data_IF_639708414102
#
_entry.id   IF_639708414102
#
_cell.length_a   1.000
_cell.length_b   1.000
_cell.length_c   1.000
_cell.angle_alpha   90.00
_cell.angle_beta   90.00
_cell.angle_gamma   90.00
#
_symmetry.space_group_name_H-M   'P 1'
#
loop_
_entity.id
_entity.type
_entity.pdbx_description
1 polymer ?
#
# COMPACT_ATOMS: atom_id res chain seq x y z
N UNK A 1 -68.79 -60.94 16.90
CA UNK A 1 -68.92 -59.91 17.89
C UNK A 1 -66.83 -60.35 17.92
N UNK A 2 -66.90 -59.41 16.95
CA UNK A 2 -64.96 -58.89 17.03
C UNK A 2 -64.68 -57.37 16.91
N UNK A 3 -64.29 -57.18 18.58
CA UNK A 3 -63.72 -55.30 18.51
C UNK A 3 -62.33 -54.98 17.96
N UNK A 4 -62.68 -54.18 16.46
CA UNK A 4 -61.47 -53.66 15.92
C UNK A 4 -61.09 -52.75 16.70
N UNK A 5 -59.56 -52.99 17.14
CA UNK A 5 -58.94 -51.43 17.74
C UNK A 5 -57.98 -50.91 16.94
N UNK A 6 -58.56 -49.42 16.73
CA UNK A 6 -57.45 -48.63 15.72
C UNK A 6 -56.61 -48.26 16.42
N UNK A 7 -55.19 -48.22 16.32
CA UNK A 7 -54.18 -47.99 16.90
C UNK A 7 -53.99 -46.53 16.15
N UNK A 8 -53.88 -45.26 16.26
CA UNK A 8 -53.29 -43.90 15.66
C UNK A 8 -51.87 -44.19 16.40
N UNK A 9 -51.15 -44.00 15.56
CA UNK A 9 -49.90 -43.70 15.20
C UNK A 9 -49.75 -41.92 14.96
N UNK A 10 -49.57 -41.33 16.05
CA UNK A 10 -49.51 -40.06 15.87
C UNK A 10 -47.43 -39.90 15.47
N UNK A 11 -47.52 -39.25 14.08
CA UNK A 11 -45.98 -38.85 13.73
C UNK A 11 -45.72 -37.86 14.46
N UNK A 12 -44.87 -37.75 15.38
CA UNK A 12 -44.25 -36.03 15.76
C UNK A 12 -42.82 -35.64 14.68
N UNK A 13 -43.46 -35.02 13.88
CA UNK A 13 -42.43 -34.08 13.32
C UNK A 13 -41.59 -33.11 14.04
N UNK A 14 -40.61 -33.94 14.33
CA UNK A 14 -39.34 -32.75 15.53
C UNK A 14 -38.79 -31.93 14.05
N UNK A 15 -39.70 -31.09 13.94
CA UNK A 15 -38.75 -29.79 13.08
C UNK A 15 -36.97 -29.07 13.68
N UNK A 16 -36.37 -29.72 13.65
CA UNK A 16 -35.25 -28.75 14.48
C UNK A 16 -34.75 -27.77 13.62
N UNK A 17 -34.99 -27.02 14.46
CA UNK A 17 -34.51 -25.18 14.46
C UNK A 17 -32.83 -25.47 14.50
N UNK A 18 -32.23 -25.90 13.42
CA UNK A 18 -30.60 -25.49 13.48
C UNK A 18 -30.64 -23.94 13.95
N UNK A 19 -30.42 -23.67 14.84
CA UNK A 19 -30.27 -22.59 15.40
C UNK A 19 -28.67 -22.45 15.08
N UNK A 20 -28.44 -21.57 13.83
CA UNK A 20 -27.73 -21.08 13.62
C UNK A 20 -27.08 -20.42 14.97
N UNK A 21 -25.90 -20.82 15.75
CA UNK A 21 -24.75 -20.15 16.46
C UNK A 21 -24.38 -19.21 15.41
N UNK A 22 -24.28 -17.79 16.76
CA UNK A 22 -23.61 -17.01 15.78
C UNK A 22 -22.67 -16.89 15.88
N UNK A 23 -21.92 -16.62 14.48
CA UNK A 23 -20.67 -17.00 14.31
C UNK A 23 -19.32 -15.64 14.91
N UNK A 24 -19.18 -16.35 15.87
CA UNK A 24 -17.88 -15.72 16.26
C UNK A 24 -16.87 -14.69 15.66
N UNK A 25 -16.87 -13.51 15.80
CA UNK A 25 -16.36 -13.06 14.91
C UNK A 25 -14.62 -13.37 15.09
N UNK A 26 -14.55 -13.22 14.07
CA UNK A 26 -13.04 -13.46 13.91
C UNK A 26 -11.65 -12.49 13.93
N UNK A 27 -11.15 -13.16 15.29
CA UNK A 27 -10.26 -11.80 16.02
C UNK A 27 -8.65 -11.76 14.69
N UNK A 28 -9.02 -10.39 14.79
CA UNK A 28 -7.76 -10.32 13.74
C UNK A 28 -6.85 -9.02 14.17
N UNK A 29 -5.21 -8.90 14.39
CA UNK A 29 -4.67 -7.68 14.24
C UNK A 29 -3.70 -7.27 13.33
N UNK A 30 -4.22 -6.06 13.08
CA UNK A 30 -4.05 -5.33 12.06
C UNK A 30 -2.79 -4.25 12.31
N UNK A 31 -1.69 -4.80 11.65
CA UNK A 31 -0.81 -3.52 12.24
C UNK A 31 -0.86 -2.02 10.65
N UNK A 32 -0.41 -1.11 11.35
CA UNK A 32 -0.25 0.06 10.02
C UNK A 32 0.28 0.86 10.80
N UNK A 33 1.75 1.85 9.97
CA UNK A 33 2.19 2.73 9.87
C UNK A 33 1.20 4.02 10.10
N UNK A 34 1.34 4.88 11.13
CA UNK A 34 0.84 5.92 11.20
C UNK A 34 1.37 7.39 10.87
N UNK A 35 2.17 7.52 9.50
CA UNK A 35 2.11 8.59 8.91
C UNK A 35 2.92 8.16 7.84
N UNK A 36 2.92 9.25 6.49
CA UNK A 36 2.86 9.08 5.42
C UNK A 36 1.70 8.64 5.06
N UNK A 37 1.39 7.91 3.19
CA UNK A 37 -0.11 8.03 2.98
C UNK A 37 -0.33 6.69 3.84
N UNK A 38 0.12 5.67 4.15
CA UNK A 38 -0.33 4.57 5.11
C UNK A 38 -0.89 4.74 6.25
N UNK A 39 -0.69 6.26 7.14
CA UNK A 39 -1.78 6.66 8.24
C UNK A 39 -2.92 7.43 7.52
N UNK A 40 -3.13 7.59 6.04
CA UNK A 40 -4.42 8.09 5.51
C UNK A 40 -5.32 6.97 5.54
N UNK A 41 -5.12 5.81 4.72
CA UNK A 41 -5.50 4.46 4.52
C UNK A 41 -5.91 3.83 5.92
N UNK A 42 -4.91 3.96 6.30
CA UNK A 42 -5.16 3.19 7.77
C UNK A 42 -6.51 3.66 9.08
N UNK A 43 -6.22 5.21 8.89
CA UNK A 43 -7.07 5.46 9.66
C UNK A 43 -8.72 5.49 9.00
N UNK A 44 -8.96 6.02 7.83
CA UNK A 44 -9.69 5.62 7.10
C UNK A 44 -10.74 4.21 7.19
N UNK A 45 -9.69 2.85 7.37
CA UNK A 45 -10.42 2.05 7.57
C UNK A 45 -11.04 1.34 9.28
N UNK A 46 -9.73 2.40 9.38
CA UNK A 46 -10.26 1.82 11.39
C UNK A 46 -11.60 2.76 11.62
N UNK A 47 -11.36 3.81 11.37
CA UNK A 47 -12.45 4.65 11.87
C UNK A 47 -13.86 4.36 11.20
N UNK A 48 -13.88 4.06 9.79
CA UNK A 48 -15.36 3.79 9.06
C UNK A 48 -15.38 2.73 9.17
N UNK A 49 -14.81 1.05 10.29
CA UNK A 49 -14.63 -0.02 10.92
C UNK A 49 -15.44 -0.60 9.44
N UNK A 50 -14.73 -0.44 8.46
CA UNK A 50 -14.67 -1.51 7.04
C UNK A 50 -14.78 -2.94 7.87
N UNK A 51 -13.52 -3.41 8.31
CA UNK A 51 -13.32 -4.73 8.50
C UNK A 51 -14.44 -5.26 9.61
N UNK A 52 -14.57 -4.46 10.32
CA UNK A 52 -15.56 -4.82 11.66
C UNK A 52 -17.29 -5.56 10.38
N UNK A 53 -17.46 -4.42 9.66
CA UNK A 53 -18.49 -4.38 9.07
C UNK A 53 -18.50 -5.66 7.73
N UNK A 54 -17.07 -6.44 7.65
CA UNK A 54 -17.09 -7.74 6.89
C UNK A 54 -17.35 -9.00 8.03
N UNK A 55 -17.76 -8.86 9.62
CA UNK A 55 -17.88 -9.57 10.63
C UNK A 55 -16.36 -10.07 10.95
N UNK A 56 -15.73 -9.20 10.72
CA UNK A 56 -14.08 -9.68 11.74
C UNK A 56 -14.60 -8.86 13.03
N UNK A 57 -13.11 -8.86 14.12
CA UNK A 57 -13.21 -8.61 15.22
C UNK A 57 -11.82 -8.07 15.09
N UNK A 58 -11.52 -6.77 14.39
CA UNK A 58 -10.30 -6.46 14.22
C UNK A 58 -9.39 -5.16 15.12
N UNK A 59 -8.54 -5.96 16.10
CA UNK A 59 -7.33 -5.05 16.81
C UNK A 59 -6.15 -3.85 16.01
N UNK A 60 -6.90 -3.00 15.45
CA UNK A 60 -5.79 -2.12 14.90
C UNK A 60 -4.53 -1.70 16.06
N UNK A 61 -3.37 -1.91 15.21
CA UNK A 61 -2.00 -1.79 16.26
C UNK A 61 -1.10 -0.85 15.37
N UNK A 62 -0.82 0.00 16.17
CA UNK A 62 -0.35 1.90 15.33
C UNK A 62 0.85 1.58 15.66
N UNK A 63 2.12 1.94 14.26
CA UNK A 63 3.26 1.91 14.83
C UNK A 63 3.90 2.79 14.40
N UNK A 64 4.54 4.31 14.91
CA UNK A 64 5.43 5.64 15.06
C UNK A 64 6.17 4.94 13.91
N UNK A 65 7.01 4.05 13.08
CA UNK A 65 8.13 3.65 12.83
C UNK A 65 7.73 2.85 11.27
N UNK A 66 7.87 3.24 9.88
CA UNK A 66 7.61 2.75 8.95
C UNK A 66 7.62 1.06 8.67
N UNK A 67 8.90 0.21 9.45
CA UNK A 67 9.00 -0.75 9.42
C UNK A 67 8.12 -1.35 10.48
N UNK A 68 7.90 -0.70 11.55
CA UNK A 68 7.28 -1.34 12.75
C UNK A 68 6.29 -2.37 12.43
N UNK A 69 4.89 -2.38 11.23
CA UNK A 69 4.62 -3.47 11.17
C UNK A 69 5.09 -4.81 10.47
N UNK A 70 6.41 -3.89 9.63
CA UNK A 70 6.78 -5.46 9.35
C UNK A 70 7.44 -6.04 10.30
N UNK A 71 8.63 -5.42 11.44
CA UNK A 71 9.04 -6.03 12.59
C UNK A 71 8.17 -6.91 13.68
N UNK A 72 6.55 -6.34 13.52
CA UNK A 72 5.56 -6.99 14.67
C UNK A 72 5.26 -8.37 13.74
N UNK A 73 5.05 -8.34 12.65
CA UNK A 73 4.74 -9.63 11.88
C UNK A 73 5.97 -10.40 12.06
N UNK A 74 7.01 -10.37 11.88
CA UNK A 74 8.33 -11.31 11.80
C UNK A 74 8.30 -11.92 13.43
N UNK A 75 7.71 -11.31 14.06
CA UNK A 75 7.81 -11.68 15.54
C UNK A 75 6.35 -11.98 16.11
N UNK A 76 5.44 -12.42 15.35
CA UNK A 76 3.74 -12.57 15.34
C UNK A 76 3.16 -11.83 16.33
N UNK A 77 3.56 -10.44 16.07
CA UNK A 77 2.76 -9.83 17.35
C UNK A 77 1.49 -8.96 16.20
N UNK A 78 1.53 -9.28 15.40
CA UNK A 78 0.45 -8.91 14.43
C UNK A 78 -0.05 -10.07 13.24
N UNK A 79 -1.08 -10.20 12.75
CA UNK A 79 -1.71 -10.91 12.29
C UNK A 79 -1.44 -10.57 10.40
N UNK A 80 -1.57 -9.27 10.29
CA UNK A 80 -1.73 -8.69 8.98
C UNK A 80 -0.74 -7.40 9.11
N UNK A 81 0.36 -7.22 8.51
CA UNK A 81 0.75 -5.76 8.32
C UNK A 81 0.05 -5.05 7.33
N UNK A 82 -1.05 -4.10 7.13
CA UNK A 82 -1.47 -3.70 6.25
C UNK A 82 -0.26 -2.25 5.72
N UNK A 83 -0.49 -2.16 4.58
CA UNK A 83 0.52 -0.46 4.06
C UNK A 83 1.56 -0.95 4.18
N UNK A 84 2.36 -2.33 4.36
CA UNK A 84 3.62 -2.54 4.84
C UNK A 84 4.83 -1.82 3.55
N UNK A 85 6.16 -1.49 3.49
CA UNK A 85 6.69 -1.56 2.72
C UNK A 85 6.80 -2.56 1.76
N UNK A 86 6.73 -2.33 0.33
CA UNK A 86 6.65 -3.40 -0.14
C UNK A 86 8.40 -4.23 -0.22
N UNK A 87 9.42 -2.98 -0.86
CA UNK A 87 10.49 -3.70 -0.63
C UNK A 87 11.20 -4.54 0.42
N UNK A 88 10.80 -3.68 1.79
CA UNK A 88 11.03 -4.58 3.16
C UNK A 88 10.10 -5.99 3.15
N UNK A 89 8.61 -5.63 2.46
CA UNK A 89 8.25 -7.07 2.72
C UNK A 89 8.78 -8.30 1.90
N UNK A 90 9.26 -8.14 1.12
CA UNK A 90 9.88 -9.04 -0.27
C UNK A 90 11.15 -9.21 0.67
N UNK A 91 12.08 -8.74 0.72
CA UNK A 91 13.42 -8.56 1.64
C UNK A 91 12.68 -9.56 2.28
N UNK A 92 12.56 -9.49 3.75
CA UNK A 92 11.90 -10.51 4.90
C UNK A 92 11.50 -11.86 4.24
N UNK A 93 10.31 -11.87 3.35
CA UNK A 93 9.84 -13.12 2.50
C UNK A 93 11.45 -13.90 1.77
N UNK A 94 12.25 -13.18 1.17
CA UNK A 94 13.45 -13.57 0.97
C UNK A 94 14.48 -14.05 1.75
N UNK A 95 14.45 -14.07 2.93
CA UNK A 95 14.94 -14.07 4.27
C UNK A 95 14.53 -15.42 5.16
N UNK A 96 13.74 -15.88 4.62
CA UNK A 96 12.81 -17.03 4.35
C UNK A 96 11.50 -16.66 6.10
N UNK A 97 10.99 -15.46 6.35
CA UNK A 97 10.02 -15.39 7.03
C UNK A 97 9.05 -15.99 6.72
N UNK A 98 7.92 -16.89 7.05
CA UNK A 98 6.89 -17.30 6.84
C UNK A 98 5.92 -16.03 6.58
N UNK A 99 6.45 -15.62 5.60
CA UNK A 99 4.38 -14.71 5.19
C UNK A 99 4.21 -14.63 4.19
N UNK A 100 3.13 -14.05 3.79
CA UNK A 100 2.92 -14.15 2.42
C UNK A 100 2.07 -12.68 2.56
N UNK A 101 2.46 -11.97 0.86
CA UNK A 101 2.15 -10.85 0.37
C UNK A 101 0.79 -10.80 -0.62
N UNK A 102 -0.23 -10.49 -0.46
CA UNK A 102 -1.82 -11.02 -0.27
C UNK A 102 -2.38 -9.33 -1.20
N UNK A 103 -1.84 -8.74 -1.29
CA UNK A 103 -2.45 -7.42 -1.80
C UNK A 103 -1.59 -5.96 -1.50
N UNK A 104 -1.54 -5.68 -3.25
CA UNK A 104 -1.01 -4.12 -3.24
C UNK A 104 -1.83 -2.90 -2.76
N UNK A 105 -1.18 -2.30 -1.74
CA UNK A 105 -2.10 -0.85 -1.22
C UNK A 105 -1.96 0.30 -1.26
N UNK A 106 -0.86 0.42 -2.02
CA UNK A 106 -0.14 2.06 -2.32
C UNK A 106 0.61 1.92 -3.88
N UNK A 107 0.70 2.64 -4.41
CA UNK A 107 1.22 2.99 -5.70
C UNK A 107 2.65 3.61 -6.02
N UNK A 108 3.38 3.46 -5.75
CA UNK A 108 4.77 4.32 -5.72
C UNK A 108 4.32 5.83 -7.00
N UNK A 109 4.03 6.78 -6.51
CA UNK A 109 3.68 8.19 -6.98
C UNK A 109 4.22 8.61 -6.82
N UNK A 110 4.27 10.10 -7.97
CA UNK A 110 5.65 11.04 -7.33
C UNK A 110 6.00 11.68 -9.00
N UNK A 111 6.43 13.06 -8.88
CA UNK A 111 6.84 13.45 -9.77
C UNK A 111 9.08 13.83 -9.54
N UNK A 112 8.98 13.94 -11.28
CA UNK A 112 10.40 15.19 -11.06
C UNK A 112 9.87 16.19 -11.42
N UNK A 113 10.11 17.08 -10.55
CA UNK A 113 9.90 18.78 -10.31
C UNK A 113 11.19 19.60 -10.68
N UNK A 114 10.48 20.83 -10.94
CA UNK A 114 11.69 22.20 -11.25
C UNK A 114 11.28 23.24 -10.72
N UNK A 115 11.70 24.16 -10.36
CA UNK A 115 11.36 25.57 -10.04
C UNK A 115 11.39 26.56 -11.33
N UNK A 116 10.25 27.68 -11.51
CA UNK A 116 10.08 28.43 -12.97
C UNK A 116 11.43 29.28 -13.05
N UNK A 117 11.57 29.20 -13.93
CA UNK A 117 13.12 29.52 -14.66
C UNK A 117 14.21 28.78 -14.84
N UNK A 118 13.85 27.18 -14.00
CA UNK A 118 15.03 26.23 -14.24
C UNK A 118 15.29 26.02 -15.83
N UNK A 119 17.08 26.11 -16.00
CA UNK A 119 17.26 25.71 -17.61
C UNK A 119 17.14 23.92 -17.58
N UNK A 120 16.85 23.08 -16.94
CA UNK A 120 16.35 22.17 -17.21
C UNK A 120 14.83 21.51 -17.29
N UNK A 121 14.72 21.13 -18.86
CA UNK A 121 13.89 20.75 -19.95
C UNK A 121 13.02 19.49 -19.44
N UNK A 122 14.19 18.63 -19.31
CA UNK A 122 13.78 17.11 -19.45
C UNK A 122 14.69 16.30 -18.19
N UNK A 123 14.71 15.29 -18.38
CA UNK A 123 15.22 14.78 -17.40
C UNK A 123 16.70 14.27 -17.72
N UNK A 124 16.82 14.23 -19.83
CA UNK A 124 17.89 14.07 -20.34
C UNK A 124 18.96 15.10 -19.58
N UNK A 125 18.78 16.35 -19.02
CA UNK A 125 19.01 17.62 -19.22
C UNK A 125 19.89 17.45 -17.49
N UNK A 126 19.82 16.17 -16.99
CA UNK A 126 20.33 15.96 -15.31
C UNK A 126 22.15 15.87 -15.73
N UNK A 127 22.42 15.72 -16.45
CA UNK A 127 24.03 14.98 -16.25
C UNK A 127 24.85 16.27 -15.83
N UNK A 128 25.23 15.88 -15.02
CA UNK A 128 26.26 16.93 -13.76
C UNK A 128 25.09 18.01 -12.91
N UNK A 129 24.05 17.29 -12.71
CA UNK A 129 22.87 18.40 -11.60
C UNK A 129 22.91 17.74 -10.70
N UNK A 130 22.67 18.47 -9.44
CA UNK A 130 22.25 18.19 -8.66
C UNK A 130 20.75 17.71 -8.34
N UNK A 131 20.31 16.09 -8.14
CA UNK A 131 18.73 15.66 -7.65
C UNK A 131 18.51 15.18 -6.43
N UNK A 132 17.76 15.82 -6.36
CA UNK A 132 16.88 15.46 -4.70
C UNK A 132 16.13 14.56 -4.80
N UNK A 133 16.22 13.22 -3.80
CA UNK A 133 15.91 12.03 -3.62
C UNK A 133 15.50 11.62 -2.96
N UNK A 134 14.71 10.42 -2.40
CA UNK A 134 14.55 9.65 -1.05
C UNK A 134 16.49 8.95 -0.86
N UNK A 135 16.61 8.58 0.47
CA UNK A 135 17.86 8.30 0.42
C UNK A 135 18.20 7.31 -0.02
N UNK A 136 19.25 6.40 -0.53
CA UNK A 136 19.97 5.04 -0.81
C UNK A 136 19.18 3.93 0.20
N UNK A 137 18.97 2.98 -0.89
CA UNK A 137 18.36 1.83 -0.21
C UNK A 137 16.71 1.51 0.11
N UNK A 138 15.96 3.02 -0.62
CA UNK A 138 14.19 2.73 -0.15
C UNK A 138 14.28 2.86 -1.94
N UNK A 139 12.73 2.10 -2.02
CA UNK A 139 12.15 1.54 -3.46
C UNK A 139 11.83 2.87 -4.40
N UNK A 140 12.15 3.87 -3.86
CA UNK A 140 11.29 5.41 -4.44
C UNK A 140 12.97 5.79 -4.93
N UNK A 141 14.03 5.44 -3.67
CA UNK A 141 15.51 5.81 -5.10
C UNK A 141 15.69 4.75 -5.55
N UNK A 142 15.82 3.37 -5.63
CA UNK A 142 15.63 2.59 -6.35
C UNK A 142 15.34 2.79 -7.96
N UNK A 143 13.52 3.14 -7.57
CA UNK A 143 13.14 3.20 -8.90
C UNK A 143 13.42 4.75 -9.63
N UNK A 144 13.75 5.57 -9.63
CA UNK A 144 14.10 6.84 -9.84
C UNK A 144 15.64 6.56 -10.36
N UNK A 145 16.50 5.81 -9.64
CA UNK A 145 18.08 5.80 -10.25
C UNK A 145 17.51 4.96 -11.37
N UNK A 146 16.39 3.67 -11.59
CA UNK A 146 16.80 2.97 -12.65
C UNK A 146 15.50 3.49 -13.82
N UNK A 147 14.81 4.55 -13.60
CA UNK A 147 14.19 5.53 -14.46
C UNK A 147 15.74 6.28 -15.08
N UNK A 148 16.22 7.34 -14.37
CA UNK A 148 17.03 8.01 -15.32
C UNK A 148 18.15 6.80 -15.87
N UNK A 149 18.86 5.53 -15.63
CA UNK A 149 19.77 4.92 -16.27
C UNK A 149 18.84 4.48 -17.60
N UNK A 150 17.98 3.77 -17.28
CA UNK A 150 17.08 2.96 -18.47
C UNK A 150 16.59 3.75 -19.52
N UNK A 151 15.80 4.96 -19.13
CA UNK A 151 15.21 5.69 -20.20
C UNK A 151 15.57 6.89 -21.06
N UNK A 152 16.75 7.35 -19.94
CA UNK A 152 17.90 8.53 -20.44
C UNK A 152 19.36 7.83 -20.46
N UNK A 153 19.54 7.16 -20.08
CA UNK A 153 21.29 6.32 -20.37
C UNK A 153 21.69 7.46 -18.73
N UNK A 154 21.60 7.88 -18.15
CA UNK A 154 21.86 8.44 -16.89
C UNK A 154 22.44 7.89 -15.91
N UNK A 155 23.95 7.34 -15.92
CA UNK A 155 24.35 6.15 -15.00
C UNK A 155 24.72 6.79 -13.67
N UNK A 156 24.46 6.10 -12.48
CA UNK A 156 25.27 6.67 -10.91
C UNK A 156 26.43 7.67 -11.20
N UNK A 157 26.92 8.58 -10.53
CA UNK A 157 27.65 9.08 -10.91
C UNK A 157 27.83 10.19 -12.08
N UNK A 158 27.03 10.44 -13.11
CA UNK A 158 26.67 10.83 -14.20
C UNK A 158 26.44 12.54 -12.97
N UNK A 159 25.25 12.42 -12.10
CA UNK A 159 24.93 13.47 -11.76
C UNK A 159 24.90 12.73 -10.16
N UNK A 160 24.40 14.61 -9.23
CA UNK A 160 24.76 14.46 -7.86
C UNK A 160 23.02 13.73 -6.96
N UNK A 161 23.33 13.07 -6.22
CA UNK A 161 22.26 12.85 -5.15
C UNK A 161 22.43 13.47 -3.99
N UNK A 162 21.17 14.41 -3.81
CA UNK A 162 20.97 15.00 -2.71
C UNK A 162 19.83 14.10 -1.63
N UNK A 163 19.87 13.03 -0.76
CA UNK A 163 19.18 12.38 -0.11
C UNK A 163 18.60 13.19 1.22
N UNK A 164 17.06 12.81 0.81
CA UNK A 164 15.81 13.37 2.20
C UNK A 164 15.19 12.79 2.32
N UNK A 165 14.38 13.52 3.33
CA UNK A 165 12.86 12.84 3.45
C UNK A 165 12.31 13.92 2.59
N UNK A 166 11.06 13.90 2.37
CA UNK A 166 9.91 14.60 1.82
C UNK A 166 9.80 16.18 1.90
N UNK A 167 9.67 16.68 3.47
CA UNK A 167 9.83 18.28 3.64
C UNK A 167 11.35 18.66 3.24
N UNK A 168 12.22 17.57 3.76
CA UNK A 168 13.42 18.47 2.96
C UNK A 168 14.27 18.68 1.89
N UNK A 169 13.57 17.64 1.24
CA UNK A 169 13.42 17.44 -0.66
C UNK A 169 12.94 18.96 -1.15
N UNK A 170 11.76 19.57 -0.35
CA UNK A 170 10.87 20.86 -0.95
C UNK A 170 11.87 21.80 -0.33
N UNK A 171 12.37 21.75 0.87
CA UNK A 171 13.36 22.75 1.50
C UNK A 171 14.55 23.22 0.73
N UNK A 172 15.15 22.04 0.22
CA UNK A 172 16.16 22.47 -0.56
C UNK A 172 15.90 22.66 -1.76
N UNK A 173 14.50 22.27 -2.66
CA UNK A 173 14.52 22.83 -3.85
C UNK A 173 13.96 24.48 -3.75
N UNK A 174 13.19 24.81 -2.37
CA UNK A 174 12.73 26.46 -2.45
C UNK A 174 14.47 27.13 -2.00
N UNK A 175 15.46 26.34 -2.00
CA UNK A 175 16.48 27.14 -1.27
C UNK A 175 17.64 27.05 -2.65
N UNK A 176 17.37 26.07 -3.63
CA UNK A 176 18.15 26.38 -4.86
C UNK A 176 18.97 25.47 -4.41
N UNK A 177 19.37 24.38 -3.23
CA UNK A 177 20.04 23.48 -3.31
C UNK A 177 20.36 22.66 -4.19
N UNK A 178 19.16 22.27 -4.53
CA UNK A 178 19.03 20.95 -6.14
C UNK A 178 18.48 21.54 -7.20
N UNK A 179 18.83 21.18 -7.88
CA UNK A 179 18.54 21.28 -9.54
C UNK A 179 17.14 20.81 -10.06
N UNK A 180 16.31 19.69 -9.45
CA UNK A 180 15.43 18.69 -9.60
C UNK A 180 15.12 17.87 -7.96
N UNK A 181 14.14 18.21 -8.04
CA UNK A 181 13.64 17.07 -6.93
C UNK A 181 12.65 16.07 -7.55
N UNK A 182 12.85 14.74 -6.94
CA UNK A 182 11.96 13.90 -6.54
C UNK A 182 11.34 13.16 -5.77
N UNK A 183 9.93 14.09 -5.98
CA UNK A 183 8.85 14.36 -4.64
C UNK A 183 7.50 13.88 -5.11
N UNK A 184 6.92 13.60 -3.70
CA UNK A 184 5.30 13.34 -3.70
C UNK A 184 4.67 14.59 -4.37
N UNK A 185 3.05 14.06 -5.17
CA UNK A 185 1.98 15.08 -5.52
C UNK A 185 1.30 15.86 -4.06
N UNK A 186 1.59 14.94 -3.16
CA UNK A 186 0.99 15.95 -1.71
C UNK A 186 2.02 17.01 -1.28
N UNK A 187 3.69 16.52 -1.38
CA UNK A 187 4.61 17.63 -1.06
C UNK A 187 4.93 18.46 -2.21
N UNK A 188 4.63 18.08 -3.38
CA UNK A 188 4.30 19.37 -4.81
C UNK A 188 3.23 20.62 -4.21
N UNK A 189 2.15 20.05 -3.62
CA UNK A 189 0.58 20.75 -3.31
C UNK A 189 1.29 21.82 -2.12
N UNK A 190 2.42 21.07 -0.94
CA UNK A 190 2.54 21.50 0.25
C UNK A 190 3.31 23.13 -0.14
N UNK A 191 3.96 23.42 -1.60
CA UNK A 191 4.72 24.42 -2.13
C UNK A 191 4.12 24.54 -3.52
N UNK A 192 3.20 24.95 -3.60
CA UNK A 192 2.10 25.50 -4.73
C UNK A 192 2.62 26.66 -5.33
N UNK A 193 2.60 27.53 -4.22
CA UNK A 193 3.15 28.99 -4.14
C UNK A 193 4.47 28.88 -4.57
N UNK A 194 5.41 28.33 -4.77
CA UNK A 194 6.75 28.49 -5.73
C UNK A 194 6.46 28.00 -6.97
N UNK A 195 5.12 27.68 -7.51
CA UNK A 195 4.91 27.00 -8.82
C UNK A 195 5.88 26.06 -9.25
N UNK A 196 6.15 24.96 -8.38
CA UNK A 196 7.12 23.83 -9.82
C UNK A 196 6.71 23.87 -10.47
N UNK A 197 7.45 23.35 -11.44
CA UNK A 197 7.06 23.09 -13.19
C UNK A 197 7.82 21.31 -12.97
N UNK A 198 6.24 20.21 -13.51
CA UNK A 198 6.72 19.26 -13.61
C UNK A 198 7.28 18.81 -14.76
N UNK A 199 8.97 17.88 -15.00
CA UNK A 199 9.05 17.28 -15.98
C UNK A 199 8.46 16.12 -16.06
N UNK A 200 8.35 15.31 -15.60
CA UNK A 200 7.71 13.86 -15.59
C UNK A 200 7.17 12.76 -14.10
N UNK A 201 6.24 12.10 -14.92
CA UNK A 201 5.78 11.25 -13.45
C UNK A 201 6.50 10.33 -13.56
N UNK A 202 6.93 9.96 -12.02
CA UNK A 202 7.41 8.27 -12.22
C UNK A 202 6.13 7.24 -12.57
N UNK A 203 5.13 6.91 -12.53
CA UNK A 203 4.25 6.00 -12.89
C UNK A 203 4.59 6.43 -14.49
N UNK A 204 4.37 7.03 -15.23
CA UNK A 204 4.53 7.46 -16.36
C UNK A 204 5.94 7.02 -16.85
N UNK A 205 7.29 7.34 -16.52
CA UNK A 205 8.76 6.69 -16.49
C UNK A 205 8.92 5.13 -16.32
N UNK A 206 7.78 4.78 -14.96
CA UNK A 206 8.23 3.02 -15.21
C UNK A 206 7.43 2.81 -15.81
N UNK A 207 6.15 3.15 -16.17
CA UNK A 207 5.27 1.88 -17.56
C UNK A 207 6.19 2.16 -18.60
N UNK A 208 6.90 3.03 -18.91
CA UNK A 208 7.92 3.49 -20.21
C UNK A 208 9.40 2.46 -19.88
N UNK A 209 9.89 2.50 -18.86
CA UNK A 209 10.76 1.34 -18.75
C UNK A 209 10.40 -0.21 -18.34
N UNK A 210 9.20 -0.45 -17.70
CA UNK A 210 8.53 -2.05 -17.54
C UNK A 210 8.06 -2.10 -18.96
N UNK A 211 7.64 -1.57 -19.48
CA UNK A 211 6.65 -1.60 -20.89
C UNK A 211 5.04 -2.62 -20.56
N UNK A 212 4.80 -2.05 -19.23
CA UNK A 212 3.69 -2.61 -18.87
C UNK A 212 2.84 -1.22 -18.48
N UNK A 213 1.22 -1.87 -18.59
CA UNK A 213 0.37 -0.97 -17.75
C UNK A 213 0.75 -0.79 -16.58
N UNK A 214 1.01 -1.86 -15.41
CA UNK A 214 0.98 -1.76 -14.19
C UNK A 214 1.39 -0.56 -13.02
N UNK A 215 0.98 0.30 -12.35
CA UNK A 215 1.94 0.99 -11.58
C UNK A 215 3.18 0.32 -10.98
N UNK A 216 4.09 1.38 -10.19
CA UNK A 216 5.10 0.73 -9.37
C UNK A 216 4.30 0.35 -7.79
N UNK A 217 4.71 -0.26 -7.05
CA UNK A 217 4.01 -0.57 -6.06
C UNK A 217 4.55 -0.17 -4.94
N UNK A 218 4.22 0.78 -4.03
CA UNK A 218 5.21 1.05 -2.77
C UNK A 218 4.96 0.26 -1.90
N UNK A 219 3.22 0.19 -1.33
CA UNK A 219 3.07 -0.74 -0.50
C UNK A 219 2.39 -2.04 -0.49
N UNK A 220 2.25 -2.96 0.39
CA UNK A 220 1.54 -4.44 0.17
C UNK A 220 1.02 -4.68 1.80
N UNK A 221 -0.16 -5.24 1.88
CA UNK A 221 -0.97 -5.99 2.66
C UNK A 221 0.11 -7.53 2.48
N UNK A 222 0.92 -8.03 3.90
CA UNK A 222 1.50 -9.02 4.52
C UNK A 222 0.49 -9.56 5.30
N UNK A 223 0.78 -11.32 5.26
CA UNK A 223 -0.08 -11.72 6.34
C UNK A 223 1.27 -13.19 6.81
N UNK A 224 1.00 -13.12 7.82
CA UNK A 224 1.43 -14.72 8.70
C UNK A 224 0.95 -15.76 8.37
N UNK A 225 1.90 -16.54 7.33
CA UNK A 225 1.25 -17.86 6.57
C UNK A 225 0.29 -18.91 7.71
N UNK A 226 0.44 -19.08 8.68
CA UNK A 226 0.06 -19.84 9.40
C UNK A 226 -1.36 -19.43 9.39
N UNK A 227 -1.22 -17.59 9.81
CA UNK A 227 -2.49 -16.85 9.99
C UNK A 227 -3.62 -17.37 8.97
N UNK A 228 -3.05 -17.18 7.54
CA UNK A 228 -3.75 -17.43 6.38
C UNK A 228 -4.05 -18.89 6.05
N UNK A 229 -3.06 -19.90 6.53
CA UNK A 229 -3.95 -21.09 6.65
C UNK A 229 -4.90 -21.88 7.34
N UNK A 230 -4.85 -21.08 8.35
CA UNK A 230 -5.95 -20.99 9.51
C UNK A 230 -7.50 -20.25 9.20
N UNK A 231 -7.14 -19.45 8.56
CA UNK A 231 -8.27 -18.21 8.61
C UNK A 231 -8.36 -17.71 7.35
N UNK A 232 -8.18 -18.49 5.88
CA UNK A 232 -8.07 -18.24 4.32
C UNK A 232 -9.77 -17.21 4.20
N UNK A 233 -10.40 -17.28 4.96
CA UNK A 233 -11.73 -17.01 4.56
C UNK A 233 -11.61 -15.28 5.20
N UNK A 234 -11.00 -14.93 6.56
CA UNK A 234 -11.00 -13.73 7.38
C UNK A 234 -9.89 -12.54 6.15
N UNK A 235 -9.02 -13.37 5.97
CA UNK A 235 -8.15 -12.93 5.09
C UNK A 235 -8.75 -12.09 3.67
N UNK A 236 -9.79 -12.87 3.01
CA UNK A 236 -10.25 -12.75 2.07
C UNK A 236 -11.44 -11.51 2.52
N UNK A 237 -11.94 -11.78 3.53
CA UNK A 237 -12.82 -10.41 4.01
C UNK A 237 -12.13 -9.09 4.56
N UNK A 238 -10.95 -9.18 4.91
CA UNK A 238 -10.09 -8.30 5.56
C UNK A 238 -10.01 -7.24 4.00
N UNK A 239 -9.50 -8.24 3.17
CA UNK A 239 -9.22 -7.48 1.71
C UNK A 239 -9.91 -6.77 0.76
N UNK A 240 -11.69 -7.73 1.11
CA UNK A 240 -12.92 -6.89 0.41
C UNK A 240 -12.84 -5.82 1.65
N UNK A 241 -12.96 -5.74 3.00
CA UNK A 241 -13.02 -4.14 3.03
C UNK A 241 -12.35 -3.09 2.91
N UNK A 242 -11.14 -3.60 2.40
CA UNK A 242 -9.92 -2.53 2.12
C UNK A 242 -10.49 -2.13 0.35
N UNK A 243 -10.90 -3.04 -0.34
CA UNK A 243 -11.67 -2.26 -1.46
C UNK A 243 -13.01 -1.90 -1.20
N UNK A 244 -13.59 -2.09 -0.24
CA UNK A 244 -14.65 -0.97 0.19
C UNK A 244 -14.12 0.16 0.62
N UNK A 245 -13.34 0.14 1.26
CA UNK A 245 -12.78 1.69 1.91
C UNK A 245 -12.09 2.59 0.66
N UNK A 246 -11.16 1.80 0.05
CA UNK A 246 -10.66 2.25 -1.27
C UNK A 246 -11.83 2.82 -2.20
N UNK A 247 -13.26 2.55 -2.23
CA UNK A 247 -13.91 3.14 -3.35
C UNK A 247 -14.93 4.21 -2.30
N UNK A 248 -15.06 3.78 -1.33
CA UNK A 248 -15.53 4.96 0.11
C UNK A 248 -14.45 6.60 -0.41
N UNK A 249 -13.10 6.36 0.24
CA UNK A 249 -12.33 7.28 -0.30
C UNK A 249 -12.76 7.73 -1.11
N UNK A 250 -12.77 7.65 -2.77
CA UNK A 250 -12.78 8.17 -3.31
C UNK A 250 -13.81 9.10 -3.96
N UNK A 251 -14.91 8.50 -3.35
CA UNK A 251 -16.49 9.08 -3.33
C UNK A 251 -16.92 10.39 -2.42
N UNK A 252 -15.81 10.22 -1.06
CA UNK A 252 -15.97 10.72 0.22
C UNK A 252 -14.83 11.76 0.61
N UNK A 253 -14.42 12.31 -0.22
CA UNK A 253 -12.91 13.05 -0.07
C UNK A 253 -13.31 14.01 1.16
N UNK A 254 -14.29 14.74 1.59
CA UNK A 254 -14.73 15.74 2.23
C UNK A 254 -14.38 14.86 3.59
N UNK A 255 -15.26 13.98 3.75
CA UNK A 255 -15.12 13.07 4.94
C UNK A 255 -14.13 12.01 5.41
N UNK A 256 -13.04 11.94 4.13
CA UNK A 256 -11.70 11.22 4.16
C UNK A 256 -10.70 12.67 4.95
N UNK A 257 -11.03 13.39 4.78
CA UNK A 257 -10.39 14.96 5.30
C UNK A 257 -10.50 14.82 6.76
N UNK A 258 -12.02 15.14 6.72
CA UNK A 258 -12.00 14.97 8.55
C UNK A 258 -11.79 13.73 9.86
N UNK A 259 -11.31 12.84 8.76
CA UNK A 259 -11.02 11.78 9.27
C UNK A 259 -9.45 11.34 9.56
N UNK A 260 -8.55 12.54 8.79
CA UNK A 260 -6.91 12.94 8.72
C UNK A 260 -7.12 13.86 9.64
N UNK A 261 -7.66 15.05 9.66
CA UNK A 261 -7.67 15.84 11.10
C UNK A 261 -8.14 15.63 11.81
N UNK A 262 -8.81 15.20 12.87
CA UNK A 262 -9.33 14.38 13.26
C UNK A 262 -8.13 12.93 14.32
N UNK A 263 -7.85 12.06 13.41
CA UNK A 263 -6.74 11.12 13.76
C UNK A 263 -5.46 11.46 13.51
N UNK A 264 -4.94 12.41 12.67
CA UNK A 264 -3.61 12.37 12.22
C UNK A 264 -2.94 14.19 12.78
N UNK A 265 -3.71 14.49 13.84
CA UNK A 265 -3.77 16.22 14.01
C UNK A 265 -3.61 17.05 12.59
N UNK A 266 -3.63 16.72 11.53
CA UNK A 266 -3.62 17.41 10.02
C UNK A 266 -4.27 18.57 10.12
N UNK A 267 -3.75 19.76 9.92
CA UNK A 267 -4.41 20.98 8.90
C UNK A 267 -5.28 21.11 8.47
N UNK A 268 -6.56 21.78 8.10
CA UNK A 268 -7.42 21.39 7.25
C UNK A 268 -6.91 21.54 5.71
N UNK A 269 -6.09 22.12 5.22
CA UNK A 269 -5.65 22.21 4.13
C UNK A 269 -4.77 21.08 3.79
N UNK A 270 -3.63 20.52 4.56
CA UNK A 270 -3.40 19.26 4.18
C UNK A 270 -4.08 18.18 4.36
N UNK A 271 -5.38 17.88 4.89
CA UNK A 271 -6.01 16.78 5.03
C UNK A 271 -6.77 16.87 3.95
N UNK A 272 -7.11 18.32 3.42
CA UNK A 272 -7.50 17.89 1.73
C UNK A 272 -7.03 17.93 0.95
N UNK A 273 -5.62 18.15 0.76
CA UNK A 273 -4.60 17.94 0.02
C UNK A 273 -4.28 16.13 0.01
N UNK A 274 -4.29 15.72 1.14
CA UNK A 274 -4.03 14.08 1.22
C UNK A 274 -5.26 13.69 0.34
N UNK A 275 -6.22 13.89 0.98
CA UNK A 275 -7.75 13.13 -0.06
C UNK A 275 -7.87 13.45 -1.58
N UNK A 276 -7.29 14.88 -1.88
CA UNK A 276 -7.68 14.24 -3.37
C UNK A 276 -6.54 13.91 -3.84
N UNK A 277 -5.81 13.36 -3.26
CA UNK A 277 -4.65 12.64 -4.01
C UNK A 277 -5.27 10.68 -3.93
N UNK A 278 -6.29 10.61 -3.32
CA UNK A 278 -6.43 9.14 -2.79
C UNK A 278 -6.58 8.44 -3.98
N UNK A 279 -7.34 8.51 -5.61
CA UNK A 279 -6.94 7.49 -6.61
C UNK A 279 -5.74 7.70 -6.90
N UNK A 280 -4.88 8.46 -6.97
CA UNK A 280 -3.39 8.35 -7.22
C UNK A 280 -2.10 7.82 -6.59
N UNK A 281 -2.49 7.43 -5.14
CA UNK A 281 -1.65 7.22 -4.11
C UNK A 281 -2.27 5.49 -3.81
N UNK A 282 -3.47 5.48 -3.51
CA UNK A 282 -3.81 4.12 -3.46
C UNK A 282 -4.48 2.73 -4.46
N UNK A 283 -4.37 1.43 -3.82
CA UNK A 283 -4.54 0.87 -4.61
C UNK A 283 -5.69 -0.45 -3.86
N UNK A 284 -5.81 -1.15 -4.41
CA UNK A 284 -6.66 -2.37 -3.49
C UNK A 284 -6.22 -3.73 -4.62
N UNK A 285 -5.50 -4.24 -4.74
CA UNK A 285 -5.60 -4.94 -6.21
C UNK A 285 -4.38 -5.69 -5.93
N UNK A 286 -4.36 -7.27 -6.29
CA UNK A 286 -2.89 -8.48 -6.31
C UNK A 286 -3.61 -9.14 -7.50
N UNK A 287 -3.73 -8.31 -8.46
CA UNK A 287 -3.66 -9.46 -9.83
C UNK A 287 -2.43 -9.60 -10.41
N UNK A 288 -2.35 -10.44 -11.67
CA UNK A 288 -0.74 -11.14 -12.33
C UNK A 288 0.03 -9.96 -12.48
N UNK A 289 -0.93 -8.98 -13.01
CA UNK A 289 0.17 -7.47 -13.74
C UNK A 289 0.47 -6.74 -12.66
N UNK A 290 0.22 -6.83 -11.26
CA UNK A 290 0.74 -6.46 -9.85
C UNK A 290 1.59 -7.35 -9.07
N UNK A 291 1.65 -8.60 -9.38
CA UNK A 291 2.48 -9.29 -8.83
C UNK A 291 3.41 -9.22 -10.05
N UNK A 292 3.71 -9.11 -11.65
CA UNK A 292 4.84 -8.85 -12.54
C UNK A 292 5.72 -7.55 -11.87
N UNK A 293 4.74 -6.59 -11.67
CA UNK A 293 5.28 -5.14 -11.19
C UNK A 293 6.42 -5.50 -9.84
N UNK A 294 5.81 -6.28 -8.47
CA UNK A 294 6.10 -6.49 -7.78
C UNK A 294 8.05 -7.10 -8.38
N UNK A 295 7.76 -7.85 -8.73
CA UNK A 295 8.77 -8.83 -9.25
C UNK A 295 10.08 -8.07 -10.60
N UNK A 296 9.58 -7.06 -10.72
CA UNK A 296 10.28 -5.98 -11.22
C UNK A 296 11.09 -5.09 -10.42
N UNK A 297 10.20 -4.36 -9.37
CA UNK A 297 10.28 -3.75 -8.34
C UNK A 297 11.75 -4.46 -7.84
N UNK A 298 11.30 -5.97 -7.11
CA UNK A 298 12.30 -6.35 -6.72
C UNK A 298 13.94 -6.88 -7.71
N UNK A 299 13.45 -6.78 -8.89
CA UNK A 299 14.91 -7.46 -9.71
C UNK A 299 15.45 -5.54 -9.55
N UNK A 300 15.01 -4.63 -9.86
CA UNK A 300 15.48 -3.11 -9.64
C UNK A 300 16.39 -3.11 -8.22
N UNK A 301 15.44 -3.22 -7.26
CA UNK A 301 15.69 -3.08 -5.83
C UNK A 301 16.84 -4.09 -5.04
N UNK A 302 17.02 -5.20 -5.66
CA UNK A 302 18.14 -6.06 -5.84
C UNK A 302 19.26 -5.36 -6.49
N UNK A 303 19.41 -4.86 -7.72
CA UNK A 303 20.16 -4.40 -8.34
C UNK A 303 20.75 -2.79 -7.71
N UNK A 304 20.11 -2.33 -6.98
CA UNK A 304 20.64 -1.24 -6.72
C UNK A 304 20.92 -1.71 -4.86
N UNK A 305 21.23 -2.75 -4.20
CA UNK A 305 21.61 -3.18 -2.90
C UNK A 305 20.60 -2.93 -2.26
N UNK A 306 19.16 -2.52 -2.35
CA UNK A 306 18.06 -2.35 -1.05
C UNK A 306 17.45 -3.87 -1.39
N UNK A 307 17.52 -4.63 -1.82
CA UNK A 307 16.83 -5.95 -1.84
C UNK A 307 17.97 -7.01 -1.77
N UNK A 308 18.19 -7.96 -0.37
CA UNK A 308 19.68 -8.78 -1.29
C UNK A 308 18.95 -10.34 -1.61
N UNK A 309 18.02 -10.46 -1.34
CA UNK A 309 17.59 -12.05 -1.36
C UNK A 309 16.30 -11.64 -2.27
N UNK A 310 15.65 -12.52 -3.28
CA UNK A 310 14.47 -12.65 -3.77
C UNK A 310 13.88 -13.38 -3.18
N UNK A 311 12.25 -12.80 -2.61
CA UNK A 311 11.01 -13.28 -2.14
C UNK A 311 10.92 -14.40 -3.17
N UNK A 312 10.49 -15.91 -2.39
CA UNK A 312 10.37 -16.92 -4.08
C UNK A 312 8.95 -16.83 -4.13
N UNK A 313 8.40 -17.73 -5.44
CA UNK A 313 7.04 -17.18 -6.12
C UNK A 313 5.76 -17.58 -5.21
N UNK A 314 6.36 -18.45 -4.13
CA UNK A 314 5.03 -18.65 -3.12
C UNK A 314 4.68 -17.59 -2.27
N UNK A 315 5.80 -16.26 -1.95
CA UNK A 315 5.65 -15.52 -1.37
C UNK A 315 3.80 -14.64 -1.46
N UNK A 316 3.68 -14.78 -3.04
CA UNK A 316 2.80 -14.06 -4.01
C UNK A 316 1.78 -14.69 -3.70
N UNK A 317 0.65 -14.82 -3.00
CA UNK A 317 -0.65 -14.99 -3.06
C UNK A 317 -2.39 -14.55 -3.31
N UNK A 318 -2.16 -14.85 -4.35
CA UNK A 318 -3.40 -14.19 -5.29
C UNK A 318 -4.93 -14.49 -4.63
N UNK A 319 -5.39 -15.77 -4.25
CA UNK A 319 -6.02 -16.51 -3.89
C UNK A 319 -7.19 -15.96 -3.06
N UNK A 320 -6.64 -15.36 -2.17
CA UNK A 320 -7.24 -14.17 -1.04
C UNK A 320 -8.18 -12.82 -1.78
N UNK A 321 -7.21 -12.73 -2.82
CA UNK A 321 -8.03 -11.24 -3.47
C UNK A 321 -8.83 -11.71 -3.99
N UNK A 322 -8.59 -12.88 -4.91
CA UNK A 322 -9.78 -13.45 -6.34
C UNK A 322 -11.18 -13.88 -4.73
N UNK A 323 -10.89 -14.26 -3.73
CA UNK A 323 -11.96 -14.44 -3.10
C UNK A 323 -12.64 -13.13 -2.72
N UNK A 324 -11.78 -12.34 -2.48
CA UNK A 324 -12.55 -10.99 -1.99
C UNK A 324 -13.52 -10.35 -3.00
N UNK A 325 -13.42 -10.49 -4.16
CA UNK A 325 -13.90 -10.53 -5.30
C UNK A 325 -15.54 -10.69 -5.09
N UNK A 326 -15.79 -11.73 -4.55
CA UNK A 326 -16.96 -12.38 -4.13
C UNK A 326 -18.02 -12.27 -3.62
N UNK A 327 -17.31 -11.15 -2.45
CA UNK A 327 -17.81 -10.53 -1.12
C UNK A 327 -18.42 -9.70 -1.17
N UNK A 328 -19.60 -9.79 -1.34
CA UNK A 328 -20.69 -8.76 -1.06
C UNK A 328 -20.22 -7.08 -0.62
#
# INVERSE_FOLDING_TARGET
MKRALHVWLSCLAIAGALASAPATAEKMKVGYWTSGFSLGFGAVMEQMKFAEKEGLDVEWVKFAEVNGPTRAIVSNGIDIAFAAPSTASMQIAGDGVPIKIVLATQILEGQFVVLPGSSVKSLSDLKGRKIGMSPPGSATHAIATAILESNYGLKAGSYAVVPGNEGRLAQFLSQKEIDVAAIRSVTIAQIDELKPRRLTGIVDEWKKLTKSSAAPILAVSIVHDNYLGKNPQAVARFIAAVRKGLEFGAKNKPQVAEILQKSANMSAEDARAYAAQWEGAYMASFEPHDVASLKRLQEIAKAAGAVKKDAPDSAFVTAPFQQSKNIK
#
